data_IF_497566631544
#
_entry.id   IF_497566631544
#
_cell.length_a   1.000
_cell.length_b   1.000
_cell.length_c   1.000
_cell.angle_alpha   90.00
_cell.angle_beta   90.00
_cell.angle_gamma   90.00
#
_symmetry.space_group_name_H-M   'P 1'
#
loop_
_entity.id
_entity.type
_entity.pdbx_description
1 polymer ?
#
# COMPACT_ATOMS: atom_id res chain seq x y z
N UNK A 1 -10.08 -2.31 -4.04
CA UNK A 1 -8.96 -2.24 -3.59
C UNK A 1 -8.51 -1.16 -3.88
N UNK A 2 -7.84 -0.20 -4.46
CA UNK A 2 -7.40 1.41 -4.44
C UNK A 2 -8.01 2.08 -3.93
N UNK A 3 -9.05 2.27 -3.98
CA UNK A 3 -10.26 3.41 -3.15
C UNK A 3 -10.33 2.74 -2.09
N UNK A 4 -10.64 1.42 -1.47
CA UNK A 4 -10.63 0.58 -0.30
C UNK A 4 -9.32 1.37 0.73
N UNK A 5 -8.29 1.23 -0.29
CA UNK A 5 -7.29 1.54 0.97
C UNK A 5 -6.72 2.73 1.24
N UNK A 6 -7.07 4.03 0.25
CA UNK A 6 -7.26 5.30 0.15
C UNK A 6 -8.32 5.64 1.48
N UNK A 7 -9.65 4.62 1.33
CA UNK A 7 -10.44 5.80 2.28
C UNK A 7 -10.52 5.30 3.56
N UNK A 8 -9.71 3.59 3.85
CA UNK A 8 -9.23 3.10 5.25
C UNK A 8 -8.41 4.01 5.75
N UNK A 9 -7.50 4.34 5.25
CA UNK A 9 -6.37 5.34 5.37
C UNK A 9 -7.17 6.75 5.98
N UNK A 10 -7.79 7.54 4.97
CA UNK A 10 -8.28 8.69 5.25
C UNK A 10 -9.36 8.38 6.27
N UNK A 11 -9.66 7.43 6.58
CA UNK A 11 -10.97 7.38 8.02
C UNK A 11 -9.45 7.43 9.12
N UNK A 12 -8.78 6.70 9.49
CA UNK A 12 -7.91 6.58 10.80
C UNK A 12 -7.08 8.28 10.81
N UNK A 13 -6.45 8.95 9.43
CA UNK A 13 -6.27 10.25 9.71
C UNK A 13 -6.87 10.89 10.22
N UNK A 14 -8.30 10.97 9.96
CA UNK A 14 -9.33 11.72 10.29
C UNK A 14 -9.64 11.24 11.95
N UNK A 15 -9.99 10.53 12.27
CA UNK A 15 -9.67 10.10 13.47
C UNK A 15 -8.46 10.70 14.71
N UNK A 16 -7.20 11.17 13.99
CA UNK A 16 -6.07 11.56 14.44
C UNK A 16 -6.19 13.50 14.19
N UNK A 17 -6.80 13.43 13.55
CA UNK A 17 -6.58 14.96 13.29
C UNK A 17 -5.72 15.64 12.11
N UNK A 18 -5.60 14.68 11.70
CA UNK A 18 -4.23 14.85 10.39
C UNK A 18 -5.17 14.96 8.90
N UNK A 19 -5.03 15.81 7.88
CA UNK A 19 -5.47 16.09 6.79
C UNK A 19 -5.73 14.76 5.74
N UNK A 20 -6.38 14.54 4.43
CA UNK A 20 -6.94 13.48 4.09
C UNK A 20 -5.61 13.62 3.05
N UNK A 21 -5.70 12.04 2.83
CA UNK A 21 -4.75 11.75 1.38
C UNK A 21 -5.06 12.02 0.03
N UNK A 22 -4.87 12.33 -1.17
CA UNK A 22 -4.76 11.81 -2.43
C UNK A 22 -4.19 10.75 -3.19
N UNK A 23 -5.14 10.57 -3.67
CA UNK A 23 -4.62 9.28 -4.94
C UNK A 23 -2.93 9.57 -5.88
N UNK A 24 -2.33 8.98 -6.23
CA UNK A 24 -1.13 8.69 -7.51
C UNK A 24 -1.44 8.37 -7.74
N UNK A 25 -1.32 7.83 -8.97
CA UNK A 25 -1.29 7.35 -9.98
C UNK A 25 0.15 6.56 -10.09
N UNK A 26 1.57 7.85 -10.34
CA UNK A 26 3.03 7.79 -9.91
C UNK A 26 3.33 6.50 -8.68
N UNK A 27 2.59 6.88 -7.82
CA UNK A 27 2.92 5.59 -6.20
C UNK A 27 2.28 4.46 -6.73
N UNK A 28 1.27 4.57 -7.34
CA UNK A 28 0.18 3.50 -7.23
C UNK A 28 1.11 1.78 -8.88
N UNK A 29 1.60 3.00 -9.65
CA UNK A 29 2.23 2.42 -10.43
C UNK A 29 3.70 1.78 -10.20
N UNK A 30 4.20 2.37 -9.38
CA UNK A 30 5.56 2.25 -8.54
C UNK A 30 4.93 0.72 -7.40
N UNK A 31 4.02 0.76 -6.45
CA UNK A 31 3.73 0.18 -5.64
C UNK A 31 3.23 -1.15 -6.56
N UNK A 32 2.79 -1.55 -7.34
CA UNK A 32 2.40 -2.60 -8.58
C UNK A 32 3.60 -3.11 -8.47
N UNK A 33 4.51 -2.48 -8.96
CA UNK A 33 5.87 -2.80 -9.86
C UNK A 33 6.37 -3.60 -8.91
N UNK A 34 6.24 -3.20 -7.87
CA UNK A 34 7.23 -3.85 -6.86
C UNK A 34 6.48 -4.54 -6.08
N UNK A 35 5.41 -4.38 -5.91
CA UNK A 35 4.76 -5.90 -5.37
C UNK A 35 4.61 -7.66 -6.57
N UNK A 36 4.46 -6.72 -7.62
CA UNK A 36 4.96 -7.54 -8.86
C UNK A 36 6.59 -8.51 -8.46
N UNK A 37 7.75 -7.59 -8.17
CA UNK A 37 8.83 -7.82 -8.00
C UNK A 37 8.81 -8.69 -6.98
N UNK A 38 8.65 -8.25 -5.67
CA UNK A 38 8.20 -9.18 -4.85
C UNK A 38 7.94 -10.74 -4.95
N UNK A 39 6.87 -11.06 -5.21
CA UNK A 39 5.93 -11.95 -5.45
C UNK A 39 6.94 -13.10 -6.64
N UNK A 40 7.40 -12.57 -7.45
CA UNK A 40 8.11 -13.27 -8.81
C UNK A 40 9.71 -13.87 -7.46
N UNK A 41 9.79 -12.93 -6.49
CA UNK A 41 11.54 -13.30 -6.33
C UNK A 41 11.36 -14.25 -4.88
N UNK A 42 9.95 -14.10 -4.14
CA UNK A 42 9.28 -14.81 -3.06
C UNK A 42 10.55 -13.72 -1.92
N UNK A 43 10.70 -12.49 -2.32
CA UNK A 43 11.04 -11.63 -1.52
C UNK A 43 9.96 -10.94 -0.51
N UNK A 44 10.57 -10.75 0.79
CA UNK A 44 9.77 -9.57 1.80
C UNK A 44 10.35 -8.48 2.37
N UNK A 45 11.12 -7.37 1.41
CA UNK A 45 11.53 -6.41 1.70
C UNK A 45 11.64 -5.20 0.70
N UNK A 46 11.69 -3.97 1.10
CA UNK A 46 11.62 -2.42 1.11
C UNK A 46 12.17 -2.22 -0.61
N UNK A 47 11.88 -1.32 -1.04
CA UNK A 47 12.47 -1.53 -2.26
C UNK A 47 13.22 -0.27 -2.34
N UNK A 48 13.46 0.29 -1.34
CA UNK A 48 14.83 1.56 -1.18
C UNK A 48 14.52 2.53 -1.87
N UNK A 49 13.18 3.05 -2.98
CA UNK A 49 12.70 4.19 -3.90
C UNK A 49 13.16 5.47 -2.53
N UNK A 50 14.27 6.43 -3.50
CA UNK A 50 13.72 7.38 -2.73
C UNK A 50 12.95 8.53 -2.98
N UNK A 51 12.99 9.19 -2.07
CA UNK A 51 11.54 10.02 -1.92
C UNK A 51 10.34 9.46 -1.45
N UNK A 52 9.86 8.20 -1.63
CA UNK A 52 8.68 7.55 -1.33
C UNK A 52 8.94 6.91 0.19
N UNK A 53 7.94 6.95 0.88
CA UNK A 53 7.63 6.21 1.96
C UNK A 53 6.67 4.52 1.98
N UNK A 54 7.43 3.89 2.37
CA UNK A 54 6.88 2.45 1.88
C UNK A 54 6.36 1.70 3.21
N UNK A 55 5.11 0.79 3.10
CA UNK A 55 4.67 0.07 4.07
C UNK A 55 4.66 -1.75 3.41
N UNK A 56 4.96 -2.63 3.77
CA UNK A 56 4.62 -3.93 3.40
C UNK A 56 3.90 -4.56 4.15
N UNK A 57 2.69 -5.43 2.74
CA UNK A 57 2.49 -6.36 4.16
C UNK A 57 2.02 -7.83 2.89
N UNK A 58 2.02 -8.69 3.75
CA UNK A 58 2.06 -10.25 2.95
C UNK A 58 1.15 -11.21 3.79
N UNK A 59 0.21 -12.05 3.16
CA UNK A 59 -0.56 -12.93 3.42
C UNK A 59 -1.06 -14.25 2.26
N UNK A 60 -1.63 -15.35 2.78
CA UNK A 60 -2.35 -15.73 1.46
C UNK A 60 -3.29 -15.58 0.94
N UNK A 61 -2.97 -15.39 -0.10
CA UNK A 61 -4.08 -14.82 -1.37
C UNK A 61 -5.57 -16.02 -0.85
N UNK A 62 -6.55 -14.76 -1.42
CA UNK A 62 -8.13 -15.02 -1.26
C UNK A 62 -8.34 -15.08 0.59
N UNK A 63 -7.30 -14.92 1.18
CA UNK A 63 -7.73 -15.47 2.50
C UNK A 63 -8.09 -13.65 3.19
N UNK A 64 -7.67 -12.67 2.89
CA UNK A 64 -7.62 -11.02 3.54
C UNK A 64 -8.08 -9.79 2.45
N UNK A 65 -8.63 -9.29 2.86
CA UNK A 65 -9.46 -8.29 1.85
C UNK A 65 -8.07 -7.08 2.04
N UNK A 66 -8.24 -6.04 1.28
CA UNK A 66 -7.21 -4.98 1.25
C UNK A 66 -7.52 -4.20 2.77
N UNK A 67 -8.33 -4.11 3.38
CA UNK A 67 -8.58 -3.24 4.68
C UNK A 67 -8.13 -4.07 5.73
N UNK A 68 -7.65 -5.29 5.83
CA UNK A 68 -7.38 -6.41 6.72
C UNK A 68 -5.55 -6.65 6.82
N UNK A 69 -5.07 -5.87 5.91
CA UNK A 69 -3.49 -5.97 5.48
C UNK A 69 -3.23 -5.10 6.72
#
# INVERSE_FOLDING_TARGET
MAREILDAHNRYRSEVGVAPLNWSDDLANHAQDWANHLAANRLFQHSGAPGEGENLWMGASGHFSATQM
#
